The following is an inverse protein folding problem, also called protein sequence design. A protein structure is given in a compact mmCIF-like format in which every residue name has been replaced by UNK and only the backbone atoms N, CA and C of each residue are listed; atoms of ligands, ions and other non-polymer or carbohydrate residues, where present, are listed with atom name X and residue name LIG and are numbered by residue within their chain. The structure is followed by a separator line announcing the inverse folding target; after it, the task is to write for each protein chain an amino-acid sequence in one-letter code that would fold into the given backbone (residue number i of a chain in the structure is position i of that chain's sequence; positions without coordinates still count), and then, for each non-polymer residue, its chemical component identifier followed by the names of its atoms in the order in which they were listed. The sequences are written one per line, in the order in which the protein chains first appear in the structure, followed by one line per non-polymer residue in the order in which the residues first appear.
data_IF_246289434977
#
_entry.id   IF_246289434977
#
_cell.length_a   1.000
_cell.length_b   1.000
_cell.length_c   1.000
_cell.angle_alpha   90.00
_cell.angle_beta   90.00
_cell.angle_gamma   90.00
#
_symmetry.space_group_name_H-M   'P 1'
#
loop_
_entity.id
_entity.type
_entity.pdbx_description
1 polymer ?
#
# COMPACT_ATOMS: atom_id res chain seq x y z
N UNK A 1 -20.94 3.70 1.32
CA UNK A 1 -19.59 2.75 0.67
C UNK A 1 -20.17 1.27 0.62
N UNK A 2 -20.64 0.41 1.47
CA UNK A 2 -21.44 -0.78 1.54
C UNK A 2 -21.98 -1.33 0.26
N UNK A 3 -22.87 -0.29 -0.52
CA UNK A 3 -23.97 0.30 -1.52
C UNK A 3 -23.61 0.26 -3.12
N UNK A 4 -22.10 0.64 -2.50
CA UNK A 4 -21.99 1.89 -4.32
C UNK A 4 -20.34 0.79 -4.64
N UNK A 5 -19.84 1.07 -3.49
CA UNK A 5 -18.20 0.83 -3.39
C UNK A 5 -17.56 -1.15 -3.34
N UNK A 6 -18.85 -1.40 -2.17
CA UNK A 6 -18.39 -2.99 -1.73
C UNK A 6 -19.07 -3.94 -3.30
N UNK A 7 -18.20 -4.97 -3.81
CA UNK A 7 -18.24 -6.07 -5.01
C UNK A 7 -18.04 -7.67 -4.16
N UNK A 8 -19.71 -7.64 -3.94
CA UNK A 8 -19.81 -9.23 -3.56
C UNK A 8 -19.12 -10.72 -4.15
N UNK A 9 -19.14 -10.35 -4.98
CA UNK A 9 -18.64 -11.35 -6.54
C UNK A 9 -17.47 -11.36 -6.35
N UNK A 10 -16.94 -10.15 -6.37
CA UNK A 10 -15.19 -9.91 -6.73
C UNK A 10 -14.56 -9.92 -5.13
N UNK A 11 -15.63 -9.82 -4.28
CA UNK A 11 -14.89 -9.73 -2.57
C UNK A 11 -14.25 -8.66 -2.54
N UNK A 12 -14.34 -7.39 -3.18
CA UNK A 12 -13.69 -6.71 -2.99
C UNK A 12 -14.30 -4.55 -3.19
N UNK A 13 -13.25 -3.80 -2.78
CA UNK A 13 -13.99 -2.48 -2.85
C UNK A 13 -13.64 -2.10 -3.35
N UNK A 14 -14.28 -1.07 -4.86
CA UNK A 14 -13.69 -0.80 -5.66
C UNK A 14 -14.66 0.76 -5.98
N UNK A 15 -14.07 1.62 -7.28
CA UNK A 15 -14.58 2.86 -7.32
C UNK A 15 -16.28 3.11 -7.87
N UNK A 16 -16.99 3.77 -7.65
CA UNK A 16 -18.22 3.87 -8.47
C UNK A 16 -18.41 4.78 -9.16
N UNK A 17 -18.58 4.88 -10.46
CA UNK A 17 -18.25 5.82 -11.71
C UNK A 17 -19.68 6.09 -11.84
N UNK A 18 -20.25 7.11 -11.20
CA UNK A 18 -21.47 7.94 -11.19
C UNK A 18 -22.33 8.15 -12.51
N UNK A 19 -21.93 8.80 -13.31
CA UNK A 19 -22.66 9.01 -14.68
C UNK A 19 -23.19 7.86 -15.03
N UNK A 20 -22.42 6.26 -14.90
CA UNK A 20 -22.88 5.27 -16.14
C UNK A 20 -23.03 4.31 -14.65
N UNK A 21 -23.48 4.52 -13.26
CA UNK A 21 -24.13 4.03 -12.55
C UNK A 21 -22.94 2.55 -12.35
N UNK A 22 -21.93 2.60 -12.51
CA UNK A 22 -21.70 1.11 -12.28
C UNK A 22 -20.43 1.38 -11.57
N UNK A 23 -19.86 0.24 -11.34
CA UNK A 23 -18.39 -0.10 -10.16
C UNK A 23 -17.83 0.04 -11.47
N UNK A 24 -16.15 0.65 -11.09
CA UNK A 24 -15.07 0.47 -12.07
C UNK A 24 -14.25 0.06 -11.26
N UNK A 25 -14.05 -1.57 -12.05
CA UNK A 25 -13.34 -2.89 -11.39
C UNK A 25 -12.12 -2.63 -11.35
N UNK A 26 -11.27 -1.77 -10.84
CA UNK A 26 -9.77 -1.49 -10.97
C UNK A 26 -9.13 -1.61 -9.50
N UNK A 27 -8.33 -2.61 -9.68
CA UNK A 27 -7.90 -3.47 -8.17
C UNK A 27 -6.49 -2.72 -7.92
N UNK A 28 -6.75 -1.82 -6.71
CA UNK A 28 -5.90 -0.93 -6.56
C UNK A 28 -5.95 -0.97 -5.19
N UNK A 29 -4.88 -0.28 -3.79
CA UNK A 29 -4.54 -0.24 -2.62
C UNK A 29 -6.08 0.52 -1.65
N UNK A 30 -6.53 1.61 -2.51
CA UNK A 30 -7.54 2.13 -2.38
C UNK A 30 -9.01 1.33 -1.49
N UNK A 31 -8.71 0.09 -1.76
CA UNK A 31 -9.56 -1.13 -1.42
C UNK A 31 -9.47 -1.58 0.34
N UNK A 32 -8.12 -0.90 0.87
CA UNK A 32 -7.98 -1.36 2.09
C UNK A 32 -8.40 -0.68 3.22
N UNK A 33 -8.93 0.88 2.42
CA UNK A 33 -9.05 2.27 3.26
C UNK A 33 -10.32 2.21 4.25
N UNK A 34 -11.70 0.90 3.79
CA UNK A 34 -12.54 0.66 4.65
C UNK A 34 -11.84 -0.15 6.21
N UNK A 35 -10.72 -1.05 5.69
CA UNK A 35 -10.66 -1.90 6.73
C UNK A 35 -9.74 -1.04 7.97
N UNK A 36 -8.95 0.15 6.90
CA UNK A 36 -8.11 1.09 7.42
C UNK A 36 -9.26 2.08 9.05
N UNK A 37 -9.76 2.46 8.20
CA UNK A 37 -11.07 3.22 9.00
C UNK A 37 -12.28 2.64 9.61
N UNK A 38 -11.97 1.18 9.81
CA UNK A 38 -13.14 0.24 10.75
C UNK A 38 -14.51 0.46 10.20
N UNK A 39 -14.59 0.47 8.92
CA UNK A 39 -15.74 0.41 7.96
C UNK A 39 -16.50 -0.89 7.45
N UNK A 40 -15.33 -1.26 7.10
CA UNK A 40 -16.01 -2.97 6.59
C UNK A 40 -16.18 -3.95 7.45
N UNK A 41 -16.98 -5.19 7.54
CA UNK A 41 -17.62 -6.06 8.28
C UNK A 41 -16.11 -7.30 8.24
N UNK A 42 -16.53 -7.83 9.41
CA UNK A 42 -15.05 -8.97 9.31
C UNK A 42 -14.83 -9.94 8.07
N UNK A 43 -16.51 -10.09 7.87
CA UNK A 43 -16.52 -10.97 6.09
C UNK A 43 -16.13 -10.18 4.92
N UNK A 44 -16.21 -9.03 5.36
CA UNK A 44 -15.73 -8.08 4.11
C UNK A 44 -14.04 -7.78 3.98
N UNK A 45 -13.37 -7.59 4.97
CA UNK A 45 -12.56 -7.76 5.85
C UNK A 45 -11.41 -8.90 5.10
N UNK A 46 -12.03 -9.83 5.65
CA UNK A 46 -11.69 -11.61 4.88
C UNK A 46 -11.09 -11.48 3.65
N UNK A 47 -12.58 -11.13 2.99
CA UNK A 47 -12.82 -11.01 1.39
C UNK A 47 -11.17 -10.32 0.81
N UNK A 48 -11.25 -8.72 1.02
CA UNK A 48 -10.23 -7.84 0.64
C UNK A 48 -8.78 -8.56 1.05
N UNK A 49 -8.28 -9.23 2.14
CA UNK A 49 -7.13 -9.64 2.14
C UNK A 49 -6.97 -10.56 1.58
N UNK A 50 -7.87 -11.44 1.10
CA UNK A 50 -7.43 -12.87 0.19
C UNK A 50 -6.55 -11.94 -1.15
N UNK A 51 -7.17 -10.48 -1.80
CA UNK A 51 -6.54 -10.00 -2.92
C UNK A 51 -5.20 -9.60 -2.10
N UNK A 52 -4.44 -9.44 -0.95
CA UNK A 52 -3.28 -8.94 -1.08
C UNK A 52 -1.83 -9.75 -2.00
N UNK A 53 -2.26 -10.89 -2.20
CA UNK A 53 -1.00 -11.16 -3.32
C UNK A 53 -1.05 -10.74 -4.53
N UNK A 54 -2.00 -9.79 -5.46
CA UNK A 54 -2.06 -9.27 -6.08
C UNK A 54 -1.41 -7.90 -6.16
N UNK A 55 -1.13 -7.49 -5.16
CA UNK A 55 0.20 -6.24 -4.68
C UNK A 55 1.34 -6.38 -4.08
N UNK A 56 1.04 -7.27 -3.43
CA UNK A 56 2.77 -7.95 -2.58
C UNK A 56 3.70 -8.42 -3.95
N UNK A 57 4.72 -7.37 -3.20
CA UNK A 57 5.92 -7.39 -3.83
C UNK A 57 6.94 -7.70 -2.82
N UNK A 58 8.53 -7.85 -4.10
CA UNK A 58 9.65 -8.04 -2.99
C UNK A 58 10.27 -6.74 -1.71
N UNK A 59 9.60 -5.92 -2.65
CA UNK A 59 10.13 -4.38 -1.60
C UNK A 59 8.40 -3.75 -1.03
N UNK A 60 7.33 -4.46 -0.61
CA UNK A 60 5.58 -4.04 -0.42
C UNK A 60 5.28 -4.34 -0.92
N UNK A 61 4.19 -3.30 -1.52
CA UNK A 61 3.02 -3.46 -2.22
C UNK A 61 2.88 -2.44 -3.29
N UNK A 62 2.82 -2.88 -4.41
CA UNK A 62 2.35 -1.80 -5.71
C UNK A 62 1.02 -0.82 -5.29
N UNK A 63 1.03 0.39 -5.78
CA UNK A 63 -0.53 0.61 -5.77
C UNK A 63 -1.42 0.25 -6.26
N UNK A 64 -1.07 -0.49 -7.43
CA UNK A 64 -2.55 -1.32 -8.18
C UNK A 64 -1.36 -2.76 -8.65
N UNK A 65 -2.41 -4.00 -9.78
CA UNK A 65 -2.05 -4.74 -9.81
C UNK A 65 -1.70 -4.00 -11.71
N UNK A 66 -1.82 -3.31 -12.12
CA UNK A 66 -1.93 -2.58 -13.83
C UNK A 66 -0.49 -1.95 -14.25
N UNK A 67 -0.02 -1.97 -14.70
CA UNK A 67 1.13 -0.82 -14.91
C UNK A 67 0.62 0.05 -16.59
N UNK A 68 0.26 1.36 -15.90
CA UNK A 68 -0.50 2.23 -16.89
C UNK A 68 0.42 3.04 -17.12
N UNK A 69 1.61 3.10 -16.92
CA UNK A 69 2.58 4.29 -17.07
C UNK A 69 2.83 5.59 -16.35
N UNK A 70 1.49 5.61 -15.22
CA UNK A 70 0.97 6.60 -14.38
C UNK A 70 1.77 6.27 -13.04
N UNK A 71 2.12 7.37 -12.02
CA UNK A 71 2.55 7.00 -10.94
C UNK A 71 2.55 6.59 -9.86
N UNK A 72 0.99 6.65 -9.48
CA UNK A 72 -0.20 5.72 -8.80
C UNK A 72 -0.30 4.09 -9.18
N UNK A 73 0.52 3.50 -9.73
CA UNK A 73 0.43 2.43 -10.29
C UNK A 73 1.67 1.71 -10.13
N UNK A 74 1.38 0.22 -10.48
CA UNK A 74 2.82 -0.57 -10.63
C UNK A 74 3.75 -0.42 -11.64
N UNK A 75 4.98 -0.67 -11.04
CA UNK A 75 5.27 -1.15 -10.16
C UNK A 75 5.73 -0.45 -8.76
N UNK A 76 5.18 1.22 -9.03
CA UNK A 76 5.04 1.83 -7.96
C UNK A 76 4.68 1.12 -6.49
N UNK A 77 5.36 1.56 -5.45
CA UNK A 77 4.71 1.74 -4.02
C UNK A 77 5.28 3.00 -3.10
N UNK A 78 3.81 3.33 -2.38
CA UNK A 78 3.79 4.82 -1.98
C UNK A 78 3.82 4.45 -0.29
N UNK A 79 4.64 4.44 0.41
CA UNK A 79 4.45 5.06 1.91
C UNK A 79 3.41 4.89 3.11
N UNK A 80 2.18 6.16 1.78
CA UNK A 80 0.87 6.65 2.68
C UNK A 80 0.05 5.13 2.36
N UNK A 81 0.11 4.15 1.41
CA UNK A 81 -0.66 3.09 1.33
C UNK A 81 -0.37 2.23 2.00
N UNK A 82 0.81 1.67 2.30
CA UNK A 82 1.57 0.90 3.34
C UNK A 82 1.10 1.35 4.42
N UNK A 83 1.17 2.17 4.64
CA UNK A 83 0.33 2.40 6.13
C UNK A 83 -0.96 2.43 6.48
N UNK A 84 -1.91 2.83 5.01
CA UNK A 84 -3.69 2.44 5.01
C UNK A 84 -3.75 0.69 5.29
N UNK A 85 -2.79 -0.10 4.42
CA UNK A 85 -2.72 -1.35 4.50
C UNK A 85 -2.46 -2.10 5.89
N UNK A 86 -1.04 -1.87 6.04
CA UNK A 86 -0.85 -2.12 7.35
C UNK A 86 -1.73 -1.97 8.52
N UNK A 87 -2.01 -0.54 8.97
CA UNK A 87 -3.23 -0.44 9.81
C UNK A 87 -4.63 -1.38 9.60
N UNK A 88 -5.21 -0.97 8.79
CA UNK A 88 -6.42 -1.95 8.16
C UNK A 88 -6.07 -3.40 8.30
N UNK A 89 -5.18 -4.15 8.07
CA UNK A 89 -4.71 -5.32 8.11
C UNK A 89 -4.77 -5.78 10.23
N UNK A 90 -4.12 -5.12 11.26
CA UNK A 90 -4.08 -4.89 12.52
C UNK A 90 -5.13 -4.53 12.79
N UNK A 91 -5.75 -4.01 12.45
CA UNK A 91 -6.91 -3.53 12.85
C UNK A 91 -8.66 -4.55 12.77
N UNK A 92 -8.39 -5.96 12.14
CA UNK A 92 -8.75 -6.70 11.94
C UNK A 92 -8.21 -8.36 12.30
N UNK A 93 -6.69 -7.99 13.07
CA UNK A 93 -6.53 -9.25 13.55
C UNK A 93 -5.37 -9.82 12.51
N UNK A 94 -5.23 -9.28 11.62
CA UNK A 94 -4.05 -9.56 10.48
C UNK A 94 -2.95 -9.39 10.33
N UNK A 95 -2.35 -9.66 11.55
CA UNK A 95 -0.72 -9.09 12.50
C UNK A 95 0.41 -9.58 11.68
N UNK A 96 -0.53 -11.25 11.25
CA UNK A 96 1.51 -11.56 10.11
C UNK A 96 1.64 -10.74 8.93
N UNK A 97 0.33 -10.74 7.96
CA UNK A 97 0.29 -9.86 6.84
C UNK A 97 1.03 -8.72 7.01
N UNK A 98 -0.01 -7.69 8.26
CA UNK A 98 1.41 -6.66 8.33
C UNK A 98 2.76 -6.06 8.55
N UNK A 99 2.87 -7.52 9.46
CA UNK A 99 4.48 -7.80 9.76
C UNK A 99 5.49 -7.83 8.94
N UNK A 100 4.52 -8.73 7.64
CA UNK A 100 5.54 -8.88 6.51
C UNK A 100 5.65 -7.66 5.33
N UNK A 101 4.35 -7.10 5.12
CA UNK A 101 4.41 -6.15 4.38
C UNK A 101 5.84 -4.87 5.18
N UNK A 102 5.12 -4.56 6.67
CA UNK A 102 6.73 -3.57 6.89
C UNK A 102 7.82 -4.07 6.97
N UNK A 103 7.98 -5.48 7.10
CA UNK A 103 10.11 -6.10 6.53
C UNK A 103 9.65 -5.95 5.72
N UNK A 104 9.48 -5.53 4.38
CA UNK A 104 9.47 -5.50 3.18
C UNK A 104 9.89 -4.16 2.95
N UNK A 105 8.95 -3.82 3.36
CA UNK A 105 9.16 -2.15 3.07
C UNK A 105 10.18 -1.58 3.77
N UNK A 106 10.13 -1.25 4.83
CA UNK A 106 11.41 -1.01 5.76
C UNK A 106 12.64 -1.57 5.12
N UNK A 107 12.85 -2.61 4.35
CA UNK A 107 14.05 -3.56 4.02
C UNK A 107 14.31 -2.73 2.31
N UNK A 108 13.72 -2.15 2.02
CA UNK A 108 13.26 -1.36 0.68
C UNK A 108 13.63 0.12 0.69
N UNK A 109 13.33 0.89 1.86
CA UNK A 109 13.43 1.87 2.00
C UNK A 109 15.28 2.45 2.72
N UNK A 110 15.35 1.31 3.59
CA UNK A 110 16.56 1.04 4.27
C UNK A 110 17.88 0.51 2.92
N UNK A 111 17.91 -0.14 2.48
CA UNK A 111 18.45 -0.44 1.38
C UNK A 111 18.84 0.72 0.34
N UNK A 112 18.21 1.76 0.07
CA UNK A 112 17.47 2.65 -0.82
C UNK A 112 18.54 4.22 -0.23
N UNK A 113 18.12 3.70 1.19
CA UNK A 113 19.19 4.89 2.44
C UNK A 113 20.26 4.61 2.12
N UNK A 114 21.02 3.46 2.58
CA UNK A 114 22.46 3.44 2.13
C UNK A 114 23.33 3.35 0.86
N UNK A 115 22.15 3.12 -0.28
CA UNK A 115 22.75 3.62 -1.59
C UNK A 115 23.18 4.78 -1.50
N UNK A 116 21.83 5.68 -1.35
CA UNK A 116 21.83 6.75 -1.80
C UNK A 116 21.94 8.31 -0.71
N UNK A 117 22.04 7.83 0.63
CA UNK A 117 21.75 8.51 1.40
C UNK A 117 20.57 9.29 1.77
N UNK A 118 19.37 8.70 1.12
CA UNK A 118 18.32 9.96 0.96
C UNK A 118 17.08 8.69 0.84
N UNK A 119 15.66 9.48 1.85
CA UNK A 119 14.62 8.84 1.01
C UNK A 119 13.89 9.74 0.36
N UNK A 120 12.75 8.93 -0.31
CA UNK A 120 12.00 8.87 -1.44
C UNK A 120 10.60 9.49 -1.24
N UNK A 121 9.55 9.99 -2.14
CA UNK A 121 8.52 10.23 -2.43
C UNK A 121 8.11 8.58 -2.33
N UNK A 122 8.23 7.86 -3.71
CA UNK A 122 7.66 6.79 -3.82
C UNK A 122 9.15 5.81 -4.45
N UNK A 123 8.92 4.36 -4.57
CA UNK A 123 9.86 3.40 -4.68
C UNK A 123 9.40 2.46 -5.92
N UNK A 124 10.20 1.90 -6.13
CA UNK A 124 9.89 0.58 -7.47
C UNK A 124 9.71 -0.55 -6.36
N UNK A 125 8.78 -1.24 -5.67
CA UNK A 125 8.51 -2.69 -4.91
C UNK A 125 9.02 -3.75 -5.28
N UNK A 126 9.51 -3.68 -6.98
CA UNK A 126 9.58 -4.91 -8.07
C UNK A 126 11.05 -4.83 -7.92
N UNK A 127 12.24 -4.40 -8.20
CA UNK A 127 13.40 -3.91 -8.40
C UNK A 127 13.95 -3.66 -7.23
N UNK A 128 13.25 -3.09 -5.97
CA UNK A 128 13.83 -2.59 -5.12
C UNK A 128 15.44 -0.98 -4.84
N UNK A 129 14.46 -0.39 -5.87
CA UNK A 129 15.28 0.55 -6.34
C UNK A 129 14.51 1.83 -6.50
N UNK A 130 14.96 3.35 -6.87
CA UNK A 130 14.58 4.12 -7.11
C UNK A 130 13.96 4.49 -8.27
N UNK A 131 14.07 3.26 -9.68
CA UNK A 131 13.57 3.34 -10.79
C UNK A 131 12.30 3.11 -10.71
N UNK A 132 11.54 4.71 -10.68
CA UNK A 132 10.16 4.57 -10.61
C UNK A 132 9.23 4.98 -11.83
N UNK A 133 8.09 4.67 -12.04
CA UNK A 133 7.40 5.17 -13.84
C UNK A 133 6.73 6.37 -12.93
N UNK A 134 7.04 7.76 -13.64
CA UNK A 134 6.02 9.03 -13.42
C UNK A 134 6.21 10.19 -14.38
N UNK A 135 5.45 11.24 -14.07
CA UNK A 135 5.07 12.10 -15.29
C UNK A 135 6.87 13.31 -14.68
N UNK A 136 7.35 13.06 -13.76
CA UNK A 136 8.25 13.96 -12.87
C UNK A 136 9.44 13.08 -12.42
N UNK A 137 10.35 13.57 -12.11
CA UNK A 137 12.01 12.64 -11.39
C UNK A 137 11.21 12.62 -9.68
N UNK A 138 11.92 11.68 -9.27
CA UNK A 138 11.43 11.21 -7.53
C UNK A 138 12.25 12.58 -6.91
N UNK A 139 11.06 12.49 -5.93
CA UNK A 139 11.90 13.95 -4.84
C UNK A 139 11.94 13.11 -3.81
N UNK A 140 13.25 14.10 -3.01
CA UNK A 140 14.30 13.24 -2.10
C UNK A 140 13.74 13.96 -0.57
N UNK A 141 13.72 13.22 0.72
CA UNK A 141 13.30 13.75 2.00
C UNK A 141 12.23 13.62 2.32
N UNK A 142 11.42 13.26 1.55
CA UNK A 142 9.86 13.20 1.70
C UNK A 142 8.96 12.75 2.93
N UNK A 143 8.58 13.79 3.73
CA UNK A 143 7.46 13.70 4.79
C UNK A 143 6.47 12.27 4.91
N UNK A 144 5.48 11.54 4.36
CA UNK A 144 5.53 10.71 4.43
C UNK A 144 6.12 9.54 4.34
N UNK A 145 7.06 9.69 3.71
CA UNK A 145 8.16 8.45 3.56
C UNK A 145 8.72 8.26 4.97
N UNK A 146 9.38 9.39 5.60
CA UNK A 146 10.14 9.33 6.53
C UNK A 146 9.28 9.29 8.04
N UNK A 147 8.10 9.83 7.94
CA UNK A 147 6.72 9.33 9.00
C UNK A 147 6.39 7.70 9.11
N UNK A 148 6.41 7.44 7.85
CA UNK A 148 5.89 6.26 8.13
C UNK A 148 6.99 4.55 8.18
N UNK A 149 8.26 5.27 7.66
CA UNK A 149 9.51 4.49 7.97
C UNK A 149 9.53 4.82 9.65
N UNK A 150 9.40 5.75 10.16
CA UNK A 150 9.78 5.78 11.60
C UNK A 150 8.33 5.06 12.65
N UNK A 151 7.46 5.40 12.06
CA UNK A 151 6.49 4.40 12.47
C UNK A 151 6.14 2.85 12.74
N UNK A 152 6.48 2.87 11.19
CA UNK A 152 6.51 1.31 10.95
C UNK A 152 7.61 0.42 12.00
N UNK A 153 9.26 1.26 11.76
CA UNK A 153 10.08 0.48 12.42
C UNK A 153 9.97 0.56 14.40
N UNK A 154 9.54 2.03 14.60
CA UNK A 154 9.52 1.89 16.12
C UNK A 154 8.12 1.18 16.97
N UNK A 155 7.02 1.37 15.89
CA UNK A 155 5.85 1.07 16.44
C UNK A 155 5.36 -0.84 16.37
N UNK A 156 5.98 -1.38 15.03
CA UNK A 156 5.41 -2.57 15.02
C UNK A 156 6.82 -3.06 14.81
N UNK A 157 7.72 -3.05 14.50
CA UNK A 157 9.23 -3.82 14.20
C UNK A 157 9.88 -3.61 15.93
N UNK A 158 9.78 -3.00 17.08
CA UNK A 158 10.68 -2.73 18.14
C UNK A 158 12.16 -2.12 18.24
N UNK A 159 12.19 -1.51 16.34
CA UNK A 159 13.50 -1.21 16.45
C UNK A 159 14.20 0.78 16.84
N UNK A 160 14.86 0.10 18.26
CA UNK A 160 15.46 1.78 18.68
C UNK A 160 16.01 2.40 17.69
N UNK A 161 15.38 3.81 17.82
CA UNK A 161 16.27 5.05 16.90
C UNK A 161 17.10 5.51 17.53
N UNK A 162 18.05 5.02 16.93
CA UNK A 162 20.01 5.67 17.88
C UNK A 162 19.57 7.44 17.36
#
# INVERSE_FOLDING_TARGET
MNQYLWNESFGMYFDFHFLNGRQHCYYSLAAFYPLWARAASKQQAAKVVRHLPLFLQPGGLAASNVQTGFQWDFPNGWAPLHWIVIKGLQNYGYDLEAQEIARRWIRLCTKVYLETGNMYEKYNVVDMSIRTIGRYPSQKGFGWTNAVYQKIAVDLLGCTVC
#
